data_IF_020627719147
#
_entry.id   IF_020627719147
#
_cell.length_a   1.000
_cell.length_b   1.000
_cell.length_c   1.000
_cell.angle_alpha   90.00
_cell.angle_beta   90.00
_cell.angle_gamma   90.00
#
_symmetry.space_group_name_H-M   'P 1'
#
loop_
_entity.id
_entity.type
_entity.pdbx_description
1 polymer ?
#
# COMPACT_ATOMS: atom_id res chain seq x y z
N UNK A 1 -63.20 63.03 40.87
CA UNK A 1 -62.00 62.43 41.61
C UNK A 1 -62.61 61.15 42.18
N UNK A 2 -61.99 59.86 41.25
CA UNK A 2 -62.25 58.82 41.86
C UNK A 2 -61.12 57.99 42.03
N UNK A 3 -61.25 57.43 43.15
CA UNK A 3 -60.17 56.57 44.08
C UNK A 3 -60.52 54.92 43.04
N UNK A 4 -59.29 54.63 42.44
CA UNK A 4 -59.09 53.01 41.89
C UNK A 4 -58.70 52.31 42.74
N UNK A 5 -58.96 50.78 43.46
CA UNK A 5 -58.64 50.45 44.70
C UNK A 5 -58.16 49.08 43.47
N UNK A 6 -56.36 48.88 43.68
CA UNK A 6 -56.28 47.96 42.94
C UNK A 6 -56.07 46.55 44.41
N UNK A 7 -56.61 45.54 43.73
CA UNK A 7 -56.39 44.32 44.38
C UNK A 7 -55.01 43.48 44.58
N UNK A 8 -54.52 43.59 45.75
CA UNK A 8 -53.83 42.64 45.88
C UNK A 8 -53.66 41.15 45.49
N UNK A 9 -53.07 40.38 44.65
CA UNK A 9 -53.27 39.11 44.24
C UNK A 9 -52.46 38.45 44.36
N UNK A 10 -52.00 37.57 45.35
CA UNK A 10 -51.28 36.91 46.15
C UNK A 10 -50.79 35.26 45.69
N UNK A 11 -49.53 35.73 44.71
CA UNK A 11 -49.16 34.36 44.07
C UNK A 11 -48.40 33.31 44.83
N UNK A 12 -49.02 32.03 45.22
CA UNK A 12 -48.74 31.43 46.13
C UNK A 12 -48.12 30.51 45.15
N UNK A 13 -46.38 30.49 45.32
CA UNK A 13 -45.17 29.97 44.46
C UNK A 13 -45.74 27.83 45.16
N UNK A 14 -45.49 27.50 44.19
CA UNK A 14 -45.22 25.75 44.72
C UNK A 14 -44.10 25.40 44.40
N UNK A 15 -43.44 25.03 45.22
CA UNK A 15 -42.42 24.63 44.70
C UNK A 15 -42.20 22.99 44.75
N UNK A 16 -42.14 22.39 43.11
CA UNK A 16 -42.05 21.32 42.71
C UNK A 16 -40.78 20.49 42.95
N UNK A 17 -40.58 20.07 44.06
CA UNK A 17 -39.41 19.41 43.97
C UNK A 17 -39.29 18.52 43.02
N UNK A 18 -39.10 18.22 41.93
CA UNK A 18 -38.22 17.28 40.99
C UNK A 18 -36.92 16.20 41.69
N UNK A 19 -36.93 15.16 42.14
CA UNK A 19 -36.02 14.53 42.49
C UNK A 19 -35.09 13.89 41.07
N UNK A 20 -33.89 14.37 41.43
CA UNK A 20 -33.51 13.48 40.48
C UNK A 20 -32.84 12.15 40.50
N UNK A 21 -33.63 11.87 40.01
CA UNK A 21 -33.37 10.39 39.55
C UNK A 21 -31.73 10.03 38.67
N UNK A 22 -31.32 9.01 40.16
CA UNK A 22 -29.70 8.76 39.60
C UNK A 22 -29.74 8.03 38.52
N UNK A 23 -29.27 7.80 37.41
CA UNK A 23 -29.02 7.17 36.43
C UNK A 23 -28.38 6.17 36.85
N UNK A 24 -29.37 4.85 36.85
CA UNK A 24 -29.08 3.47 37.29
C UNK A 24 -27.86 3.18 36.23
N UNK A 25 -26.56 3.34 36.00
CA UNK A 25 -25.57 2.75 35.32
C UNK A 25 -25.73 1.22 35.14
N UNK A 26 -26.80 0.55 33.92
CA UNK A 26 -26.49 -0.89 34.07
C UNK A 26 -25.04 -1.38 33.52
N UNK A 27 -23.90 -1.96 33.94
CA UNK A 27 -23.33 -2.37 32.95
C UNK A 27 -23.80 -3.10 32.63
N UNK A 28 -23.64 -3.03 30.74
CA UNK A 28 -23.88 -3.96 30.06
C UNK A 28 -22.87 -4.29 29.65
N UNK A 29 -22.56 -6.05 29.88
CA UNK A 29 -21.07 -6.39 29.34
C UNK A 29 -21.79 -6.97 28.12
N UNK A 30 -21.18 -6.21 27.11
CA UNK A 30 -20.78 -6.64 25.60
C UNK A 30 -20.05 -8.21 25.78
N UNK A 31 -20.93 -9.19 25.37
CA UNK A 31 -20.09 -10.23 25.05
C UNK A 31 -19.26 -9.99 24.08
N UNK A 32 -17.64 -9.85 24.36
CA UNK A 32 -16.65 -10.01 23.47
C UNK A 32 -17.03 -10.63 21.88
N UNK A 33 -17.82 -10.07 20.99
CA UNK A 33 -17.55 -10.97 20.03
C UNK A 33 -16.40 -11.38 19.32
N UNK A 34 -16.38 -12.68 19.26
CA UNK A 34 -15.29 -13.50 18.73
C UNK A 34 -15.22 -12.59 17.75
N UNK A 35 -13.70 -12.00 17.51
CA UNK A 35 -13.48 -11.60 16.57
C UNK A 35 -13.87 -11.94 15.10
N UNK A 36 -14.59 -11.87 14.27
CA UNK A 36 -14.58 -12.20 13.03
C UNK A 36 -13.07 -12.16 12.33
N UNK A 37 -13.09 -13.55 11.85
CA UNK A 37 -11.28 -13.63 11.47
C UNK A 37 -10.95 -12.34 10.52
N UNK A 38 -10.57 -11.60 10.97
CA UNK A 38 -10.01 -10.48 10.17
C UNK A 38 -9.30 -10.94 9.06
N UNK A 39 -9.99 -10.82 7.24
CA UNK A 39 -9.61 -11.27 6.31
C UNK A 39 -8.18 -10.59 6.55
N UNK A 40 -7.27 -11.26 6.65
CA UNK A 40 -5.43 -10.81 6.82
C UNK A 40 -5.63 -9.64 5.87
N UNK A 41 -5.05 -8.57 6.78
CA UNK A 41 -4.02 -7.68 6.36
C UNK A 41 -3.46 -7.54 5.40
N UNK A 42 -3.72 -6.91 3.57
CA UNK A 42 -2.74 -7.35 3.09
C UNK A 42 -1.16 -6.99 2.96
N UNK A 43 -1.01 -6.03 3.97
CA UNK A 43 0.32 -6.31 4.64
C UNK A 43 0.42 -7.24 5.45
N UNK A 44 -0.28 -8.06 6.53
CA UNK A 44 0.27 -8.87 7.26
C UNK A 44 0.16 -10.44 6.05
N UNK A 45 -0.81 -10.27 5.54
CA UNK A 45 -0.66 -11.59 4.33
C UNK A 45 1.06 -11.30 3.32
N UNK A 46 1.53 -10.38 3.09
CA UNK A 46 2.72 -10.33 2.95
C UNK A 46 3.80 -10.34 3.46
N UNK A 47 3.67 -10.49 5.33
CA UNK A 47 4.93 -10.59 6.05
C UNK A 47 4.80 -12.09 6.07
N UNK A 48 3.56 -12.66 5.94
CA UNK A 48 3.56 -14.21 6.23
C UNK A 48 4.41 -14.69 4.98
N UNK A 49 3.89 -14.62 4.05
CA UNK A 49 4.11 -15.63 2.98
C UNK A 49 5.59 -16.31 3.34
N UNK A 50 5.52 -17.32 3.19
CA UNK A 50 6.45 -18.59 2.86
C UNK A 50 6.98 -18.26 0.77
N UNK A 51 7.88 -17.37 1.03
CA UNK A 51 8.48 -17.33 -0.16
C UNK A 51 8.90 -18.72 -1.08
N UNK A 52 7.84 -19.04 -2.18
CA UNK A 52 8.09 -20.26 -2.99
C UNK A 52 9.87 -20.78 -3.76
N UNK A 53 10.23 -21.81 -2.66
CA UNK A 53 11.27 -22.70 -3.14
C UNK A 53 11.14 -23.64 -3.83
N UNK A 54 10.08 -23.38 -5.29
CA UNK A 54 9.88 -24.62 -6.22
C UNK A 54 10.83 -24.50 -7.58
N UNK A 55 10.91 -25.73 -8.04
CA UNK A 55 11.51 -25.88 -9.70
C UNK A 55 10.41 -24.41 -10.63
N UNK A 56 9.60 -23.67 -9.91
CA UNK A 56 8.94 -23.19 -11.38
C UNK A 56 8.70 -21.93 -10.95
N UNK A 57 9.94 -21.47 -10.26
CA UNK A 57 11.26 -19.93 -10.30
C UNK A 57 11.64 -19.32 -11.31
N UNK A 58 11.21 -18.14 -11.57
CA UNK A 58 11.58 -17.99 -12.93
C UNK A 58 13.20 -17.22 -12.66
N UNK A 59 13.57 -17.21 -14.01
CA UNK A 59 15.00 -16.89 -13.78
C UNK A 59 15.08 -15.71 -14.63
N UNK A 60 16.59 -15.19 -14.93
CA UNK A 60 16.84 -13.61 -15.64
C UNK A 60 18.22 -13.86 -15.40
N UNK A 61 18.62 -12.60 -16.29
CA UNK A 61 19.79 -12.30 -16.60
C UNK A 61 19.90 -10.45 -15.88
N UNK A 62 20.84 -10.17 -14.67
CA UNK A 62 20.63 -8.61 -14.44
C UNK A 62 22.01 -8.67 -15.73
N UNK A 63 21.76 -7.08 -16.25
CA UNK A 63 22.95 -6.09 -16.17
C UNK A 63 24.56 -6.19 -15.49
N UNK A 64 25.56 -6.39 -16.10
CA UNK A 64 26.65 -6.66 -15.16
C UNK A 64 26.93 -5.43 -14.62
N UNK A 65 26.58 -4.19 -14.53
CA UNK A 65 26.25 -2.81 -14.14
C UNK A 65 26.00 -2.99 -12.67
N UNK A 66 24.76 -3.94 -12.50
CA UNK A 66 24.07 -4.05 -11.12
C UNK A 66 24.66 -5.44 -10.39
N UNK A 67 25.21 -4.49 -9.22
CA UNK A 67 25.86 -5.93 -8.13
C UNK A 67 24.79 -6.55 -7.33
N UNK A 68 25.00 -7.81 -7.56
CA UNK A 68 23.74 -8.61 -6.61
C UNK A 68 23.91 -8.04 -5.40
N UNK A 69 23.10 -8.38 -4.50
CA UNK A 69 22.92 -8.15 -2.66
C UNK A 69 23.11 -9.58 -2.39
N UNK A 70 23.24 -9.56 -1.49
CA UNK A 70 22.72 -11.23 -0.47
C UNK A 70 21.61 -11.64 -0.12
N UNK A 71 21.26 -12.46 -0.20
CA UNK A 71 20.06 -13.25 -0.25
C UNK A 71 18.96 -12.84 0.52
N UNK A 72 18.25 -12.54 0.40
CA UNK A 72 17.34 -12.36 1.67
C UNK A 72 15.74 -12.85 2.23
N UNK A 73 15.64 -13.38 3.34
CA UNK A 73 13.82 -14.69 3.15
C UNK A 73 12.86 -14.03 1.96
N UNK A 74 12.40 -12.52 2.29
CA UNK A 74 11.25 -12.19 1.26
C UNK A 74 12.10 -11.79 -0.51
N UNK A 75 13.17 -11.53 -0.37
CA UNK A 75 13.63 -11.35 -1.88
C UNK A 75 14.22 -12.43 -2.79
N UNK A 76 13.45 -12.75 -3.97
CA UNK A 76 13.95 -13.47 -4.45
C UNK A 76 15.43 -13.14 -5.83
N UNK A 77 15.52 -11.88 -5.76
CA UNK A 77 16.53 -11.42 -6.41
C UNK A 77 16.33 -10.01 -5.51
N UNK A 78 17.75 -9.01 -5.91
CA UNK A 78 18.16 -8.10 -4.82
C UNK A 78 19.49 -7.48 -5.71
N UNK A 79 19.65 -6.10 -6.40
CA UNK A 79 20.59 -5.30 -6.70
C UNK A 79 20.92 -3.87 -6.05
N UNK A 80 22.01 -3.74 -6.31
CA UNK A 80 22.79 -2.35 -6.04
C UNK A 80 22.69 -1.85 -7.58
N UNK A 81 22.42 -0.67 -7.59
CA UNK A 81 22.78 0.19 -9.24
C UNK A 81 23.60 1.58 -8.66
N UNK A 82 24.64 1.27 -8.72
CA UNK A 82 25.48 2.92 -7.97
C UNK A 82 25.87 4.12 -9.21
N UNK A 83 25.10 5.48 -8.86
CA UNK A 83 25.15 6.37 -9.85
C UNK A 83 25.50 7.59 -9.35
N UNK A 84 25.26 9.01 -10.06
CA UNK A 84 25.07 9.83 -9.81
C UNK A 84 23.74 10.42 -8.90
N UNK A 85 23.97 10.69 -7.36
CA UNK A 85 22.78 11.11 -6.70
C UNK A 85 22.85 9.93 -5.74
N UNK A 86 23.13 8.77 -5.48
CA UNK A 86 23.69 7.70 -4.60
C UNK A 86 23.17 6.00 -4.99
N UNK A 87 22.85 5.49 -4.25
CA UNK A 87 22.22 4.05 -4.88
C UNK A 87 21.17 4.04 -5.27
N UNK A 88 20.44 3.26 -5.84
CA UNK A 88 19.11 2.41 -6.78
C UNK A 88 18.70 1.25 -5.60
N UNK A 89 17.81 0.83 -5.77
CA UNK A 89 17.31 -0.81 -5.18
C UNK A 89 16.60 -1.42 -6.28
N UNK A 90 16.86 -2.45 -6.59
CA UNK A 90 16.19 -3.21 -7.50
C UNK A 90 15.69 -4.38 -6.52
N UNK A 91 14.28 -4.83 -6.29
CA UNK A 91 13.76 -5.92 -5.51
C UNK A 91 12.98 -6.42 -6.16
N UNK A 92 12.81 -7.71 -6.76
CA UNK A 92 12.49 -8.79 -7.06
C UNK A 92 11.63 -9.70 -5.76
N UNK A 93 10.27 -9.96 -5.85
CA UNK A 93 9.73 -10.53 -5.05
C UNK A 93 8.38 -11.35 -5.52
N UNK A 94 8.22 -12.50 -4.72
CA UNK A 94 6.86 -13.10 -5.38
C UNK A 94 6.34 -13.49 -4.04
N UNK A 95 4.55 -13.53 -4.08
CA UNK A 95 4.40 -13.88 -3.25
C UNK A 95 3.17 -14.86 -3.39
N UNK A 96 2.25 -15.45 -2.85
CA UNK A 96 0.96 -16.34 -3.52
C UNK A 96 -0.18 -15.37 -3.44
N UNK A 97 -0.97 -16.05 -4.75
CA UNK A 97 -2.40 -15.29 -5.23
C UNK A 97 -2.30 -13.93 -5.81
N UNK A 98 -3.23 -13.09 -5.89
CA UNK A 98 -3.48 -12.29 -6.36
C UNK A 98 -2.46 -10.74 -5.52
N UNK A 99 -2.52 -10.59 -4.28
CA UNK A 99 -2.28 -9.75 -3.19
C UNK A 99 -2.68 -8.73 -2.98
N UNK A 100 -4.26 -8.81 -3.14
CA UNK A 100 -4.89 -7.88 -3.04
C UNK A 100 -5.41 -6.88 -4.74
N UNK A 101 -4.69 -7.22 -5.60
CA UNK A 101 -5.09 -6.54 -7.18
C UNK A 101 -3.75 -6.01 -7.49
N UNK A 102 -3.69 -5.51 -8.81
CA UNK A 102 -2.79 -4.33 -9.28
C UNK A 102 -2.84 -3.07 -8.57
N UNK A 103 -3.54 -2.57 -8.63
CA UNK A 103 -4.55 -0.88 -8.24
C UNK A 103 -4.05 -1.05 -6.92
N UNK A 104 -4.43 -2.23 -5.54
CA UNK A 104 -3.58 -1.76 -4.19
C UNK A 104 -2.32 -1.91 -4.17
N UNK A 105 -1.55 -2.44 -5.04
CA UNK A 105 0.20 -2.56 -5.32
C UNK A 105 0.34 -1.47 -5.61
N UNK A 106 -0.02 -1.09 -6.57
CA UNK A 106 0.83 0.31 -7.15
C UNK A 106 0.34 1.27 -5.87
N UNK A 107 -0.67 1.66 -5.40
CA UNK A 107 -1.35 2.35 -4.57
C UNK A 107 -0.32 2.47 -2.89
N UNK A 108 0.30 1.12 -2.94
CA UNK A 108 1.25 1.21 -1.76
C UNK A 108 2.61 1.54 -2.52
N UNK A 109 2.89 1.45 -3.28
CA UNK A 109 4.08 1.70 -4.14
C UNK A 109 4.25 2.91 -4.47
N UNK A 110 2.92 4.04 -4.45
CA UNK A 110 2.95 5.15 -4.52
C UNK A 110 2.97 6.23 -3.33
N UNK A 111 2.32 5.19 -2.34
CA UNK A 111 2.60 6.36 -1.05
C UNK A 111 3.79 6.26 -0.57
N UNK A 112 4.57 5.02 -0.95
CA UNK A 112 6.14 4.98 -0.41
C UNK A 112 7.21 6.26 -0.79
N UNK A 113 6.68 7.00 -2.09
CA UNK A 113 7.40 7.66 -2.50
C UNK A 113 6.54 9.61 -2.71
N UNK A 114 5.53 9.23 -1.57
CA UNK A 114 4.43 10.47 -1.33
C UNK A 114 3.83 10.90 -2.60
N UNK A 115 3.08 10.11 -3.37
CA UNK A 115 2.20 10.53 -3.93
C UNK A 115 1.03 9.96 -3.64
N UNK A 116 -0.34 10.56 -4.22
CA UNK A 116 -1.79 10.30 -3.92
C UNK A 116 -1.72 8.98 -4.23
N UNK A 117 -3.01 8.41 -4.21
CA UNK A 117 -3.22 6.93 -4.58
C UNK A 117 -4.18 7.27 -5.87
N UNK A 118 -3.93 6.18 -7.04
CA UNK A 118 -4.94 6.55 -8.39
C UNK A 118 -6.19 6.03 -7.69
N UNK A 119 -7.45 6.33 -8.13
CA UNK A 119 -8.06 5.96 -8.72
C UNK A 119 -8.42 5.24 -9.49
N UNK A 120 -9.49 4.26 -9.70
CA UNK A 120 -9.68 2.87 -10.70
C UNK A 120 -9.79 3.31 -11.63
N UNK A 121 -10.26 4.46 -12.39
CA UNK A 121 -10.15 4.90 -13.43
C UNK A 121 -8.89 5.48 -14.10
N UNK A 122 -8.11 5.77 -13.37
CA UNK A 122 -6.64 5.43 -13.91
C UNK A 122 -5.66 5.05 -13.77
N UNK A 123 -5.78 4.08 -13.26
CA UNK A 123 -4.66 2.44 -13.04
C UNK A 123 -4.44 1.95 -15.02
N UNK A 124 -5.48 2.04 -15.57
CA UNK A 124 -4.52 1.90 -17.24
C UNK A 124 -3.71 2.52 -17.84
N UNK A 125 -4.28 4.16 -17.67
CA UNK A 125 -3.44 5.27 -18.13
C UNK A 125 -2.00 5.26 -17.56
N UNK A 126 -2.04 4.38 -16.60
CA UNK A 126 -0.71 4.69 -15.56
C UNK A 126 -0.45 3.68 -15.80
N UNK A 127 -0.29 2.77 -16.77
CA UNK A 127 0.47 1.18 -17.13
C UNK A 127 1.09 1.27 -18.62
N UNK A 128 2.10 0.80 -18.56
CA UNK A 128 2.81 0.08 -19.66
C UNK A 128 2.84 -1.27 -20.00
N UNK A 129 2.67 -1.75 -20.91
CA UNK A 129 2.21 -3.38 -21.12
C UNK A 129 3.64 -3.77 -21.74
N UNK A 130 4.16 -4.98 -21.04
CA UNK A 130 5.40 -5.42 -22.08
C UNK A 130 5.09 -7.04 -22.06
N UNK A 131 5.57 -7.54 -23.12
CA UNK A 131 5.17 -9.06 -23.86
C UNK A 131 6.92 -9.47 -23.97
N UNK A 132 6.97 -10.29 -22.88
CA UNK A 132 7.92 -11.01 -23.03
C UNK A 132 8.34 -12.32 -22.63
N UNK A 133 8.94 -13.37 -23.18
CA UNK A 133 8.85 -15.13 -23.17
C UNK A 133 7.27 -15.45 -22.95
N UNK A 134 6.54 -14.83 -23.53
CA UNK A 134 5.27 -15.58 -23.29
C UNK A 134 4.58 -15.11 -21.59
N UNK A 135 5.47 -14.45 -21.10
CA UNK A 135 5.27 -13.30 -19.96
C UNK A 135 5.09 -12.12 -20.05
N UNK A 136 3.61 -11.26 -19.14
CA UNK A 136 2.85 -10.29 -19.32
C UNK A 136 3.18 -9.58 -18.33
N UNK A 137 3.78 -8.10 -18.09
CA UNK A 137 4.46 -7.41 -17.33
C UNK A 137 3.48 -6.19 -17.23
N UNK A 138 2.33 -5.57 -16.77
CA UNK A 138 2.27 -4.49 -16.36
C UNK A 138 3.29 -3.54 -14.99
N UNK A 139 3.66 -2.63 -16.80
CA UNK A 139 5.11 -1.29 -15.95
C UNK A 139 4.24 0.02 -15.39
N UNK A 140 4.93 0.70 -14.83
CA UNK A 140 4.84 1.71 -13.81
C UNK A 140 6.04 2.55 -13.97
N UNK A 141 5.83 4.04 -13.97
CA UNK A 141 7.00 4.35 -14.12
C UNK A 141 6.55 6.00 -13.36
N UNK A 142 6.67 6.19 -12.13
CA UNK A 142 6.53 6.98 -10.82
C UNK A 142 7.59 8.12 -10.63
N UNK A 143 7.15 9.41 -10.20
CA UNK A 143 8.25 10.52 -9.96
C UNK A 143 7.15 10.94 -8.27
N UNK A 144 7.97 10.91 -7.70
CA UNK A 144 7.42 11.51 -6.59
C UNK A 144 9.00 12.06 -5.21
N UNK A 145 8.65 12.03 -4.29
CA UNK A 145 9.75 12.26 -3.15
C UNK A 145 9.56 11.28 -1.85
N UNK A 146 11.02 10.61 -1.65
CA UNK A 146 10.97 9.68 -0.26
C UNK A 146 12.10 10.72 0.37
N UNK A 147 11.93 10.53 2.24
CA UNK A 147 12.96 11.57 3.00
C UNK A 147 12.82 12.77 2.28
N UNK A 148 12.41 13.80 1.94
CA UNK A 148 12.46 14.68 1.16
C UNK A 148 13.50 14.96 -0.11
N UNK A 149 13.82 13.54 -0.48
CA UNK A 149 14.94 13.62 -1.94
C UNK A 149 13.61 13.12 -3.06
N UNK A 150 14.24 14.14 -4.35
CA UNK A 150 13.45 13.86 -5.72
C UNK A 150 13.38 11.85 -5.99
N UNK A 151 12.54 11.00 -6.16
CA UNK A 151 12.88 9.85 -6.00
C UNK A 151 11.91 9.15 -7.16
N UNK A 152 12.25 7.99 -8.16
CA UNK A 152 12.17 7.36 -8.57
C UNK A 152 11.43 6.37 -8.33
N UNK A 153 10.54 5.30 -8.50
CA UNK A 153 9.90 4.11 -8.56
C UNK A 153 10.06 3.71 -9.93
N UNK A 154 10.33 2.82 -10.50
CA UNK A 154 10.12 1.75 -11.73
C UNK A 154 9.49 0.70 -11.26
N UNK A 155 8.43 0.03 -11.60
CA UNK A 155 7.76 -1.51 -11.29
C UNK A 155 7.29 -2.06 -11.92
N UNK A 156 7.22 -3.22 -11.79
CA UNK A 156 7.15 -4.09 -12.71
C UNK A 156 5.65 -5.11 -11.93
N UNK A 157 4.81 -5.49 -12.58
CA UNK A 157 3.73 -7.05 -11.85
C UNK A 157 3.51 -8.03 -13.24
N UNK A 158 3.70 -8.86 -12.84
CA UNK A 158 4.31 -10.24 -13.41
C UNK A 158 3.12 -10.82 -12.69
N UNK A 159 1.65 -10.86 -12.83
CA UNK A 159 0.52 -11.67 -12.58
C UNK A 159 0.47 -13.26 -13.16
N UNK A 160 0.78 -14.78 -12.21
CA UNK A 160 0.64 -16.04 -12.51
C UNK A 160 -0.22 -16.95 -12.28
N UNK A 161 -0.86 -18.02 -12.56
CA UNK A 161 -1.48 -18.80 -11.61
C UNK A 161 -1.07 -19.23 -9.86
N UNK A 162 -1.48 -18.84 -9.01
CA UNK A 162 -1.36 -18.86 -7.95
C UNK A 162 0.17 -18.10 -7.24
N UNK A 163 0.65 -17.14 -7.97
CA UNK A 163 1.47 -16.10 -7.32
C UNK A 163 1.89 -14.65 -8.62
N UNK A 164 2.33 -13.71 -7.35
CA UNK A 164 2.53 -12.62 -8.35
C UNK A 164 3.80 -12.22 -8.06
N UNK A 165 4.47 -11.53 -8.47
CA UNK A 165 5.34 -11.56 -9.03
C UNK A 165 6.44 -9.73 -9.49
N UNK A 166 7.06 -8.73 -8.09
CA UNK A 166 6.61 -7.92 -8.27
C UNK A 166 8.18 -7.47 -8.32
N UNK A 167 8.90 -6.66 -9.35
CA UNK A 167 9.92 -5.86 -10.18
C UNK A 167 10.06 -5.07 -9.17
N UNK A 168 10.89 -3.69 -8.16
CA UNK A 168 10.85 -3.15 -8.39
C UNK A 168 12.09 -2.19 -8.46
N UNK A 169 12.34 -1.18 -9.18
CA UNK A 169 13.16 -0.29 -8.69
C UNK A 169 13.38 1.06 -8.24
N UNK A 170 14.12 1.30 -7.15
CA UNK A 170 13.69 2.64 -6.40
C UNK A 170 14.54 3.40 -6.04
N UNK A 171 14.82 4.72 -5.89
CA UNK A 171 16.30 5.55 -6.04
C UNK A 171 16.25 6.93 -6.45
N UNK A 172 16.96 7.96 -6.40
CA UNK A 172 17.52 9.07 -6.89
C UNK A 172 16.64 8.91 -8.17
N UNK A 173 15.71 9.87 -8.43
CA UNK A 173 15.16 10.24 -9.27
C UNK A 173 16.18 10.15 -10.87
N UNK A 174 16.96 11.11 -10.87
CA UNK A 174 17.84 11.24 -11.99
C UNK A 174 19.02 9.79 -12.57
N UNK A 175 19.28 9.08 -11.28
CA UNK A 175 19.61 7.88 -11.66
C UNK A 175 18.54 6.62 -12.03
N UNK A 176 17.37 6.36 -11.59
CA UNK A 176 16.45 5.61 -12.06
C UNK A 176 16.21 5.87 -13.29
N UNK A 177 15.90 7.22 -13.72
CA UNK A 177 15.00 7.37 -14.91
C UNK A 177 16.55 6.95 -16.03
N UNK A 178 18.24 7.26 -15.81
CA UNK A 178 18.64 6.53 -16.67
C UNK A 178 19.13 4.86 -16.92
N UNK A 179 18.77 4.62 -15.64
CA UNK A 179 18.29 2.85 -15.50
C UNK A 179 16.99 2.52 -16.42
N UNK A 180 16.20 3.37 -16.91
CA UNK A 180 14.96 3.25 -17.30
C UNK A 180 15.15 2.12 -18.59
N UNK A 181 15.64 2.05 -19.56
CA UNK A 181 16.15 1.18 -20.42
C UNK A 181 16.65 -0.22 -20.30
N UNK A 182 17.97 -0.25 -19.29
CA UNK A 182 18.25 -1.04 -18.35
C UNK A 182 17.33 -2.09 -17.85
N UNK A 183 16.14 -1.27 -17.37
CA UNK A 183 15.19 -2.23 -16.23
C UNK A 183 14.40 -2.58 -17.24
N UNK A 184 13.68 -2.13 -18.32
CA UNK A 184 13.01 -2.30 -19.21
C UNK A 184 13.49 -3.28 -19.95
N UNK A 185 15.32 -3.84 -20.81
CA UNK A 185 15.99 -5.22 -20.99
C UNK A 185 16.16 -6.25 -20.35
N UNK A 186 16.26 -5.69 -18.98
CA UNK A 186 16.07 -7.03 -18.08
C UNK A 186 15.02 -7.79 -18.16
N UNK A 187 13.82 -7.21 -18.24
CA UNK A 187 12.28 -8.02 -17.93
C UNK A 187 12.39 -8.49 -18.77
N UNK A 188 12.52 -8.36 -20.08
CA UNK A 188 12.67 -9.32 -21.62
C UNK A 188 13.73 -10.61 -21.05
N UNK A 189 14.46 -10.49 -20.26
CA UNK A 189 15.71 -11.64 -19.69
C UNK A 189 14.39 -12.78 -19.20
N UNK A 190 13.39 -12.40 -18.36
CA UNK A 190 12.67 -12.94 -17.42
C UNK A 190 11.83 -14.09 -18.28
N UNK A 191 12.31 -14.95 -17.30
CA UNK A 191 11.98 -16.79 -18.27
C UNK A 191 11.04 -17.24 -17.01
N UNK A 192 10.21 -18.22 -17.38
CA UNK A 192 9.29 -19.15 -16.59
C UNK A 192 10.28 -20.76 -17.29
N UNK A 193 10.16 -21.23 -16.03
CA UNK A 193 10.72 -22.84 -16.11
C UNK A 193 10.26 -23.13 -17.46
#
# INVERSE_FOLDING_TARGET
>A
MSRRIVPLFTLAFLVVLTGCRDPKVEHYRVPKEKPAATAPNPADAMASATVPTGSDALTWTAPTAWTAKAPSPMRKGSYAISGPGGEADLSITAFPGDTGGLLANLNRWRGQIALPPLAGGELEASLVHLDANGLHFDVVDFVGTANGAPTRLLGAVLSRPGETWFFKLTGPDALVAAEKAAFLDFLQTVKAP
#
